data_IF_736502558578
#
_entry.id   IF_736502558578
#
_cell.length_a   1.000
_cell.length_b   1.000
_cell.length_c   1.000
_cell.angle_alpha   90.00
_cell.angle_beta   90.00
_cell.angle_gamma   90.00
#
_symmetry.space_group_name_H-M   'P 1'
#
loop_
_entity.id
_entity.type
_entity.pdbx_description
1 polymer ?
#
# COMPACT_ATOMS: atom_id res chain seq x y z
N UNK A 1 23.17 5.97 -12.37
CA UNK A 1 22.82 6.15 -10.76
C UNK A 1 23.78 4.75 -10.28
N UNK A 2 24.75 4.98 -9.38
CA UNK A 2 24.97 4.22 -8.93
C UNK A 2 24.16 2.94 -7.67
N UNK A 3 24.92 2.06 -7.04
CA UNK A 3 24.29 1.27 -6.19
C UNK A 3 23.93 1.72 -4.82
N UNK A 4 24.71 2.95 -4.49
CA UNK A 4 24.92 3.75 -3.23
C UNK A 4 23.17 4.56 -2.99
N UNK A 5 22.79 5.02 -4.37
CA UNK A 5 21.68 5.57 -4.38
C UNK A 5 20.44 4.77 -4.60
N UNK A 6 20.67 4.02 -5.22
CA UNK A 6 19.10 2.58 -5.12
C UNK A 6 19.39 1.52 -3.87
N UNK A 7 20.28 1.72 -2.74
CA UNK A 7 20.32 1.80 -1.63
C UNK A 7 19.68 3.00 -0.35
N UNK A 8 19.44 3.79 -1.08
CA UNK A 8 18.72 5.09 0.08
C UNK A 8 17.24 4.66 -0.42
N UNK A 9 16.64 4.13 -1.27
CA UNK A 9 15.34 3.86 -1.69
C UNK A 9 14.52 3.43 -0.33
N UNK A 10 13.41 3.91 -0.26
CA UNK A 10 12.40 3.64 0.82
C UNK A 10 11.78 1.88 0.93
N UNK A 11 11.24 1.20 1.40
CA UNK A 11 10.90 0.39 0.84
C UNK A 11 9.35 0.04 1.54
N UNK A 12 8.30 -0.85 0.97
CA UNK A 12 7.15 -1.01 0.97
C UNK A 12 6.93 -2.87 1.44
N UNK A 13 6.42 -3.55 2.03
CA UNK A 13 6.09 -5.17 1.57
C UNK A 13 4.66 -5.05 1.61
N UNK A 14 4.52 -5.86 0.89
CA UNK A 14 2.96 -6.80 0.39
C UNK A 14 3.37 -8.03 0.67
N UNK A 15 1.82 -9.14 1.28
CA UNK A 15 1.81 -10.42 1.07
C UNK A 15 2.37 -10.60 -0.58
N UNK A 16 2.85 -11.67 -0.43
CA UNK A 16 2.85 -12.71 -2.05
C UNK A 16 1.70 -12.56 -2.95
N UNK A 17 0.35 -13.15 -2.10
CA UNK A 17 -0.99 -13.28 -2.66
C UNK A 17 -1.10 -11.75 -4.03
N UNK A 18 -0.53 -10.92 -3.16
CA UNK A 18 -1.11 -9.66 -3.96
C UNK A 18 -0.18 -8.75 -4.97
N UNK A 19 1.08 -9.48 -4.88
CA UNK A 19 1.78 -9.46 -5.96
C UNK A 19 1.59 -9.25 -7.58
N UNK A 20 0.77 -9.78 -7.84
CA UNK A 20 -0.10 -10.12 -9.40
C UNK A 20 -0.99 -9.05 -9.60
N UNK A 21 -1.98 -8.80 -8.65
CA UNK A 21 -2.54 -7.19 -8.42
C UNK A 21 -2.06 -6.23 -8.65
N UNK A 22 -0.89 -5.77 -7.70
CA UNK A 22 -0.17 -4.48 -7.95
C UNK A 22 0.45 -4.19 -9.42
N UNK A 23 1.11 -5.50 -9.71
CA UNK A 23 1.55 -5.51 -11.09
C UNK A 23 0.75 -5.02 -12.36
N UNK A 24 -0.43 -5.47 -12.14
CA UNK A 24 -1.45 -5.38 -13.36
C UNK A 24 -1.83 -4.19 -13.13
N UNK A 25 -2.19 -3.78 -11.97
CA UNK A 25 -2.87 -2.14 -11.68
C UNK A 25 -4.06 -2.24 -11.15
N UNK A 26 -4.43 -4.24 -10.70
CA UNK A 26 -6.08 -3.99 -10.21
C UNK A 26 -5.53 -3.58 -8.86
N UNK A 27 -4.76 -2.84 -8.15
CA UNK A 27 -4.67 -3.21 -6.64
C UNK A 27 -3.84 -1.65 -6.79
N UNK A 28 -4.16 -0.55 -6.36
CA UNK A 28 -3.58 0.90 -6.91
C UNK A 28 -3.44 1.46 -5.61
N UNK A 29 -3.76 0.95 -4.26
CA UNK A 29 -3.57 1.65 -3.53
C UNK A 29 -3.28 0.51 -1.71
N UNK A 30 -2.64 0.87 -0.76
CA UNK A 30 -2.85 -0.06 0.15
C UNK A 30 -3.18 0.83 1.64
N UNK A 31 -3.72 0.24 2.37
CA UNK A 31 -3.69 1.30 3.82
C UNK A 31 -3.30 0.32 4.90
N UNK A 32 -2.86 1.74 5.70
CA UNK A 32 -1.71 1.22 6.92
C UNK A 32 -2.00 1.39 7.74
N UNK A 33 -1.78 1.47 8.99
CA UNK A 33 -1.83 2.27 10.15
C UNK A 33 -0.60 3.29 10.12
N UNK A 34 -0.54 4.17 11.36
CA UNK A 34 0.16 5.77 11.44
C UNK A 34 1.80 5.15 11.59
N UNK A 35 1.96 3.97 11.75
CA UNK A 35 3.48 3.63 11.89
C UNK A 35 4.21 3.95 10.56
N UNK A 36 3.54 3.67 9.39
CA UNK A 36 3.83 3.62 8.24
C UNK A 36 3.37 5.35 7.71
N UNK A 37 3.02 6.37 8.15
CA UNK A 37 2.67 7.76 7.65
C UNK A 37 4.03 8.35 7.41
N UNK A 38 5.02 7.64 6.92
CA UNK A 38 6.35 8.70 6.98
C UNK A 38 6.63 8.30 5.03
N UNK A 39 5.90 7.66 4.36
CA UNK A 39 5.32 7.91 2.99
C UNK A 39 5.20 9.55 2.25
N UNK A 40 5.24 9.69 1.73
CA UNK A 40 5.14 10.84 1.02
C UNK A 40 5.15 11.30 -0.96
N UNK A 41 3.90 12.04 -1.24
CA UNK A 41 3.67 11.99 -2.32
C UNK A 41 5.14 12.36 -3.53
N UNK A 42 5.24 11.76 -4.59
CA UNK A 42 6.38 11.62 -5.41
C UNK A 42 7.33 10.69 -4.97
N UNK A 43 7.20 9.96 -3.99
CA UNK A 43 8.20 9.43 -3.29
C UNK A 43 8.48 8.22 -4.35
N UNK A 44 9.93 7.69 -4.48
CA UNK A 44 10.19 6.49 -5.50
C UNK A 44 10.47 5.19 -4.31
N UNK A 45 9.40 4.04 -4.12
CA UNK A 45 10.19 3.34 -3.31
C UNK A 45 10.10 1.92 -3.53
N UNK A 46 10.55 0.67 -3.32
CA UNK A 46 11.07 -0.42 -3.40
C UNK A 46 10.18 -1.39 -2.60
N UNK A 47 9.19 -2.46 -3.60
CA UNK A 47 8.20 -3.33 -3.58
C UNK A 47 8.67 -4.53 -3.05
N UNK A 48 8.41 -5.29 -1.82
CA UNK A 48 9.09 -6.56 -1.51
C UNK A 48 7.89 -7.28 -0.87
N UNK A 49 8.59 -8.58 -1.32
CA UNK A 49 7.31 -9.59 -0.86
C UNK A 49 7.76 -9.71 0.62
N UNK A 50 6.22 -9.38 1.49
CA UNK A 50 6.57 -9.81 3.19
C UNK A 50 7.55 -11.00 3.47
N UNK A 51 6.67 -12.27 2.79
CA UNK A 51 7.26 -13.60 3.02
C UNK A 51 8.63 -13.90 2.79
N UNK A 52 9.46 -13.36 2.00
CA UNK A 52 10.96 -13.66 1.54
C UNK A 52 11.71 -12.59 0.93
N UNK A 53 10.99 -11.47 1.29
CA UNK A 53 11.49 -10.19 0.86
C UNK A 53 11.92 -10.74 -0.56
N UNK A 54 12.02 -10.49 -1.55
CA UNK A 54 11.65 -10.71 -3.24
C UNK A 54 10.82 -9.46 -3.59
N UNK A 55 12.04 -8.70 -4.91
CA UNK A 55 11.71 -7.91 -5.05
C UNK A 55 10.08 -7.92 -6.03
N UNK A 56 9.30 -7.38 -5.98
CA UNK A 56 7.79 -7.31 -6.78
C UNK A 56 8.42 -6.29 -8.05
N UNK A 57 8.25 -4.82 -7.75
CA UNK A 57 8.49 -3.54 -8.42
C UNK A 57 9.09 -2.13 -7.71
N UNK A 58 9.08 -1.52 -8.27
CA UNK A 58 9.31 -0.01 -8.06
C UNK A 58 8.24 0.66 -8.28
N UNK A 59 7.98 1.13 -6.77
CA UNK A 59 6.18 2.24 -7.21
C UNK A 59 6.82 3.43 -6.77
N UNK A 60 6.16 4.47 -7.61
CA UNK A 60 5.88 5.47 -7.25
C UNK A 60 4.55 5.82 -6.03
N UNK A 61 4.55 7.11 -4.96
CA UNK A 61 3.38 7.19 -4.22
C UNK A 61 2.69 8.41 -4.56
N UNK A 62 1.71 8.03 -5.07
CA UNK A 62 0.47 9.22 -5.84
C UNK A 62 0.08 10.27 -4.55
N UNK A 63 -0.51 9.52 -3.62
CA UNK A 63 -0.73 10.41 -2.62
C UNK A 63 -0.88 9.37 -1.34
N UNK A 64 -0.88 10.12 -0.23
CA UNK A 64 -1.09 9.31 1.15
C UNK A 64 -1.99 10.62 1.66
N UNK A 65 -2.71 9.68 1.93
CA UNK A 65 -4.76 10.74 2.94
C UNK A 65 -4.48 10.04 4.19
N UNK A 66 -5.15 10.38 5.05
CA UNK A 66 -5.36 10.27 6.49
C UNK A 66 -7.10 10.04 6.26
N UNK A 67 -7.10 8.67 6.93
CA UNK A 67 -8.92 8.01 6.29
C UNK A 67 -9.32 7.23 8.04
N UNK A 68 -10.35 7.85 8.19
CA UNK A 68 -11.20 7.25 9.57
C UNK A 68 -11.57 6.13 9.40
N UNK A 69 -11.56 4.52 9.95
CA UNK A 69 -12.03 3.65 9.52
C UNK A 69 -13.45 3.27 9.04
N UNK A 70 -14.50 4.57 9.76
CA UNK A 70 -15.96 4.49 9.57
C UNK A 70 -16.31 5.19 8.58
N UNK A 71 -15.22 5.78 7.82
CA UNK A 71 -15.08 6.74 6.70
C UNK A 71 -15.07 5.66 5.50
N UNK A 72 -14.30 4.72 6.49
CA UNK A 72 -13.95 3.89 4.66
C UNK A 72 -14.70 3.83 3.61
N UNK A 73 -14.75 3.54 2.11
CA UNK A 73 -15.64 3.70 1.02
C UNK A 73 -15.44 2.54 -0.04
N UNK A 74 -16.29 2.87 -1.26
CA UNK A 74 -16.29 2.08 -2.22
C UNK A 74 -15.22 2.35 -2.81
N UNK A 75 -14.16 3.83 -2.94
CA UNK A 75 -12.95 4.05 -3.58
C UNK A 75 -12.26 3.60 -2.85
N UNK A 76 -11.87 3.37 -1.65
CA UNK A 76 -10.67 2.61 -0.81
C UNK A 76 -11.06 1.10 -1.04
N UNK A 77 -12.29 0.73 -1.02
CA UNK A 77 -12.14 -0.84 -1.70
C UNK A 77 -11.85 -0.95 -2.90
N UNK A 78 -11.90 -0.34 -3.93
CA UNK A 78 -11.85 -0.37 -5.78
C UNK A 78 -10.32 -0.34 -5.46
N UNK A 79 -9.69 0.40 -4.91
CA UNK A 79 -8.76 0.44 -4.91
C UNK A 79 -7.38 -0.39 -4.43
N UNK A 80 -8.12 -0.79 -3.22
CA UNK A 80 -7.18 -2.69 -2.74
C UNK A 80 -7.96 -3.83 -3.09
N UNK A 81 -8.32 -3.64 -4.15
CA UNK A 81 -9.26 -4.34 -5.44
C UNK A 81 -10.02 -5.54 -4.59
N UNK A 82 -10.93 -4.91 -3.53
CA UNK A 82 -11.76 -5.78 -2.82
C UNK A 82 -13.49 -5.00 -3.73
N UNK A 83 -14.43 -6.36 -3.64
CA UNK A 83 -15.65 -5.74 -4.51
C UNK A 83 -16.43 -4.95 -3.45
N UNK A 84 -16.35 -5.27 -2.54
CA UNK A 84 -17.40 -4.76 -1.36
C UNK A 84 -16.50 -3.73 -0.04
N UNK A 85 -17.27 -2.87 0.56
CA UNK A 85 -16.46 -1.86 1.64
C UNK A 85 -16.60 -3.41 2.96
N UNK A 86 -17.58 -3.73 3.12
CA UNK A 86 -17.61 -4.58 4.60
C UNK A 86 -16.46 -5.71 4.56
N UNK A 87 -16.46 -6.26 3.14
CA UNK A 87 -14.70 -7.12 2.82
C UNK A 87 -13.36 -6.72 3.63
N UNK A 88 -13.03 -5.21 2.94
CA UNK A 88 -12.20 -3.99 3.25
C UNK A 88 -12.38 -3.82 4.97
N UNK A 89 -13.36 -3.75 5.02
CA UNK A 89 -13.11 -3.24 6.78
C UNK A 89 -13.24 -4.52 7.47
N UNK A 90 -13.70 -5.48 7.03
CA UNK A 90 -13.13 -6.52 7.94
C UNK A 90 -11.57 -7.08 7.59
N UNK A 91 -11.10 -7.37 6.74
CA UNK A 91 -9.72 -7.00 6.66
C UNK A 91 -8.62 -6.42 7.59
N UNK A 92 -9.11 -5.00 7.59
CA UNK A 92 -8.70 -4.05 8.23
C UNK A 92 -8.55 -4.50 10.02
N UNK A 93 -9.75 -4.74 10.00
CA UNK A 93 -9.91 -5.31 11.73
C UNK A 93 -9.44 -6.11 12.10
N UNK A 94 -9.12 -7.00 11.44
CA UNK A 94 -7.81 -8.14 11.07
C UNK A 94 -6.52 -7.94 11.66
N UNK A 95 -5.82 -7.00 10.81
CA UNK A 95 -5.01 -6.75 10.50
C UNK A 95 -5.09 -5.62 11.90
N UNK A 96 -5.42 -4.39 11.87
CA UNK A 96 -5.25 -3.50 12.84
C UNK A 96 -6.74 -3.29 13.90
N UNK A 97 -6.78 -4.66 14.24
CA UNK A 97 -8.14 -4.27 15.49
C UNK A 97 -8.16 -3.10 16.34
N UNK A 98 -7.57 -2.30 16.48
CA UNK A 98 -8.19 -1.23 17.50
C UNK A 98 -7.81 0.11 16.74
N UNK A 99 -7.09 0.03 15.38
CA UNK A 99 -6.79 1.53 14.82
C UNK A 99 -8.33 2.13 14.27
N UNK A 100 -8.26 3.28 14.33
CA UNK A 100 -9.39 4.21 13.92
C UNK A 100 -9.40 5.07 13.25
N UNK A 101 -7.76 5.43 12.74
CA UNK A 101 -7.43 6.29 11.70
C UNK A 101 -6.48 5.50 11.11
N UNK A 102 -6.44 5.59 9.94
CA UNK A 102 -5.06 4.84 9.09
C UNK A 102 -5.38 5.85 7.88
N UNK A 103 -3.70 5.65 6.66
CA UNK A 103 -3.48 5.80 6.20
C UNK A 103 -3.97 5.33 4.81
N UNK A 104 -3.99 5.63 3.71
CA UNK A 104 -4.48 5.36 2.34
C UNK A 104 -3.45 6.13 1.28
N UNK A 105 -2.65 5.11 1.15
CA UNK A 105 -1.88 5.12 0.10
C UNK A 105 -1.43 4.92 -1.27
N UNK A 106 -1.72 5.44 -2.23
CA UNK A 106 -1.68 5.22 -3.42
C UNK A 106 -0.52 5.11 -4.24
N UNK A 107 -0.58 4.12 -5.09
CA UNK A 107 0.51 4.38 -5.87
C UNK A 107 0.29 4.01 -7.16
N UNK A 108 1.38 4.03 -8.27
CA UNK A 108 1.86 3.39 -9.22
C UNK A 108 3.15 2.13 -9.75
N UNK A 109 2.70 1.82 -10.44
CA UNK A 109 3.97 0.99 -10.98
C UNK A 109 4.99 1.36 -11.96
N UNK A 110 6.53 1.89 -11.57
CA UNK A 110 7.27 2.90 -12.50
C UNK A 110 8.58 2.14 -12.71
N UNK A 111 8.56 0.65 -12.18
CA UNK A 111 9.90 0.06 -12.37
C UNK A 111 10.07 -1.15 -12.15
#
# INVERSE_FOLDING_TARGET
>A
MDEIWYKLLDRITFFTRLERQILSGKKTATIRDKSESHYYTGQVVEAFTHEDERKICILEIIDVENVEFEKLCRKHAKAENLPFVFMLKWLLRKIYPTESSLCFISFKVVG
#
